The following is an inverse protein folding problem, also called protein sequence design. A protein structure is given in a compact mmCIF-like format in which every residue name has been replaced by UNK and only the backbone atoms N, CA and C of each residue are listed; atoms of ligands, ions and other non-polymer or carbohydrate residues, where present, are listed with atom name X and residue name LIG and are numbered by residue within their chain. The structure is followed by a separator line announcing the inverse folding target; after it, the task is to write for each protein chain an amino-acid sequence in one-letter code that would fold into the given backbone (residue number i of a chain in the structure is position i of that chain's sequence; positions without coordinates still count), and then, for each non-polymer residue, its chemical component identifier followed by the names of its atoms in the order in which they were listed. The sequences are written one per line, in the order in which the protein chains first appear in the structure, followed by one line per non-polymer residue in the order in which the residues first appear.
data_IF_111714831249
#
_entry.id   IF_111714831249
#
_cell.length_a   1.000
_cell.length_b   1.000
_cell.length_c   1.000
_cell.angle_alpha   90.00
_cell.angle_beta   90.00
_cell.angle_gamma   90.00
#
_symmetry.space_group_name_H-M   'P 1'
#
loop_
_entity.id
_entity.type
_entity.pdbx_description
1 polymer ?
#
# COMPACT_ATOMS: atom_id res chain seq x y z
N UNK A 1 12.99 -4.65 -18.26
CA UNK A 1 12.09 -5.37 -18.84
C UNK A 1 13.09 -6.72 -19.49
N UNK A 2 12.40 -7.99 -19.17
CA UNK A 2 12.98 -9.27 -19.50
C UNK A 2 13.14 -9.77 -20.81
N UNK A 3 12.02 -9.34 -21.62
CA UNK A 3 12.16 -9.64 -23.11
C UNK A 3 12.40 -8.29 -23.94
N UNK A 4 12.69 -7.10 -23.26
CA UNK A 4 13.18 -5.89 -24.17
C UNK A 4 11.74 -5.69 -24.46
N UNK A 5 11.41 -4.18 -24.68
CA UNK A 5 10.48 -3.44 -25.15
C UNK A 5 10.36 -3.35 -26.46
N UNK A 6 11.45 -3.94 -27.48
CA UNK A 6 11.10 -3.58 -28.74
C UNK A 6 10.94 -5.00 -29.31
N UNK A 7 10.89 -5.96 -28.82
CA UNK A 7 10.28 -7.24 -29.04
C UNK A 7 8.67 -7.24 -28.42
N UNK A 8 8.47 -6.73 -27.98
CA UNK A 8 6.61 -6.63 -27.67
C UNK A 8 5.87 -5.79 -28.20
N UNK A 9 6.79 -4.90 -28.50
CA UNK A 9 5.78 -4.59 -29.48
C UNK A 9 4.90 -2.93 -29.70
N UNK A 10 4.43 -2.51 -30.03
CA UNK A 10 3.55 -1.00 -29.80
C UNK A 10 2.70 -1.15 -28.97
N UNK A 11 1.48 -2.36 -29.39
CA UNK A 11 0.38 -2.49 -29.23
C UNK A 11 0.33 -2.89 -27.98
N UNK A 12 1.15 -4.22 -27.74
CA UNK A 12 1.06 -4.69 -26.45
C UNK A 12 1.72 -3.69 -25.28
N UNK A 13 2.27 -2.71 -25.35
CA UNK A 13 2.56 -1.90 -24.80
C UNK A 13 1.76 -0.66 -24.36
N UNK A 14 1.03 -0.24 -25.24
CA UNK A 14 -0.09 -0.19 -25.24
C UNK A 14 -1.31 -0.77 -24.11
N UNK A 15 -1.36 -2.19 -24.17
CA UNK A 15 -2.46 -2.60 -22.88
C UNK A 15 -1.73 -2.77 -22.15
N UNK A 16 -0.33 -3.02 -21.81
CA UNK A 16 -0.10 -3.10 -20.63
C UNK A 16 0.06 -1.67 -19.64
N UNK A 17 0.11 -0.17 -20.50
CA UNK A 17 -0.32 0.65 -19.93
C UNK A 17 -1.50 0.91 -19.73
N UNK A 18 -2.65 0.50 -20.03
CA UNK A 18 -4.04 -0.02 -20.02
C UNK A 18 -4.64 -0.09 -18.08
N UNK A 19 -3.52 -1.45 -18.06
CA UNK A 19 -3.48 -2.65 -17.24
C UNK A 19 -2.32 -1.78 -15.84
N UNK A 20 -1.95 -0.37 -16.25
CA UNK A 20 -1.22 -0.02 -15.09
C UNK A 20 -1.44 -0.01 -13.52
N UNK A 21 -2.88 0.40 -13.54
CA UNK A 21 -3.44 0.35 -12.44
C UNK A 21 -3.33 -0.85 -11.19
N UNK A 22 -3.40 -1.81 -11.32
CA UNK A 22 -3.41 -3.23 -10.72
C UNK A 22 -1.70 -3.73 -10.72
N UNK A 23 -1.28 -3.01 -11.28
CA UNK A 23 0.34 -3.57 -11.53
C UNK A 23 1.42 -3.00 -10.93
N UNK A 24 0.96 -1.49 -11.41
CA UNK A 24 1.46 -0.44 -10.10
C UNK A 24 2.29 -0.40 -8.86
N UNK A 25 1.20 -0.64 -7.60
CA UNK A 25 1.91 -1.04 -6.34
C UNK A 25 0.91 -2.06 -5.39
N UNK A 26 1.51 -2.78 -5.17
CA UNK A 26 1.03 -3.94 -4.54
C UNK A 26 0.70 -3.30 -2.73
N UNK A 27 0.90 -1.97 -2.09
CA UNK A 27 0.74 -2.04 -1.12
C UNK A 27 -0.60 -1.75 -0.03
N UNK A 28 -1.64 -1.82 -1.10
CA UNK A 28 -3.04 -1.42 -0.44
C UNK A 28 -4.00 -2.70 -0.98
N UNK A 29 -3.09 -4.03 -0.49
CA UNK A 29 -4.25 -4.89 -0.33
C UNK A 29 -5.36 -4.99 0.35
N UNK A 30 -6.89 -4.89 -0.23
CA UNK A 30 -8.06 -5.22 0.18
C UNK A 30 -8.27 -6.47 1.25
N UNK A 31 -7.50 -7.80 0.74
CA UNK A 31 -7.80 -9.01 1.54
C UNK A 31 -7.30 -8.81 3.63
N UNK A 32 -6.95 -8.33 3.75
CA UNK A 32 -6.66 -8.25 5.17
C UNK A 32 -7.58 -7.46 5.78
N UNK A 33 -8.32 -6.52 5.77
CA UNK A 33 -8.92 -5.85 5.89
C UNK A 33 -10.72 -6.04 5.88
N UNK A 34 -10.94 -7.08 4.17
CA UNK A 34 -11.93 -7.80 4.51
C UNK A 34 -11.93 -9.38 5.20
N UNK A 35 -10.71 -10.14 5.84
CA UNK A 35 -11.11 -10.93 6.19
C UNK A 35 -10.93 -10.85 7.59
N UNK A 36 -10.93 -9.68 8.36
CA UNK A 36 -10.84 -9.30 9.73
C UNK A 36 -12.52 -9.07 10.21
N UNK A 37 -13.12 -8.17 8.67
CA UNK A 37 -14.74 -7.87 8.51
C UNK A 37 -15.28 -8.75 8.37
N UNK A 38 -14.97 -10.24 7.71
CA UNK A 38 -15.67 -11.76 7.76
C UNK A 38 -15.03 -12.29 9.18
N UNK A 39 -14.65 -12.17 9.85
CA UNK A 39 -14.07 -12.62 11.37
C UNK A 39 -15.13 -12.13 12.56
N UNK A 40 -15.35 -10.71 11.83
CA UNK A 40 -16.22 -9.68 13.21
C UNK A 40 -17.58 -10.09 12.79
N UNK A 41 -18.02 -10.45 11.31
CA UNK A 41 -19.31 -10.74 11.02
C UNK A 41 -19.88 -12.42 11.75
N UNK A 42 -18.59 -13.23 11.42
CA UNK A 42 -18.57 -14.16 12.19
C UNK A 42 -19.13 -14.39 13.44
N UNK A 43 -18.43 -13.55 14.08
CA UNK A 43 -18.56 -13.13 15.81
C UNK A 43 -19.66 -12.70 16.48
N UNK A 44 -20.62 -12.06 15.63
CA UNK A 44 -21.73 -11.20 15.42
C UNK A 44 -22.58 -11.92 14.88
N UNK A 45 -22.28 -12.88 14.41
CA UNK A 45 -23.84 -13.72 13.90
C UNK A 45 -24.26 -13.22 12.84
N UNK A 46 -23.73 -12.11 12.26
CA UNK A 46 -24.03 -11.50 11.03
C UNK A 46 -24.15 -12.30 9.42
N UNK A 47 -25.17 -13.12 8.91
CA UNK A 47 -24.74 -13.83 7.78
C UNK A 47 -23.84 -13.31 6.56
N UNK A 48 -23.01 -14.54 6.53
CA UNK A 48 -21.66 -14.22 5.59
C UNK A 48 -22.31 -13.37 4.10
N UNK A 49 -23.53 -13.99 3.61
CA UNK A 49 -23.90 -13.70 2.07
C UNK A 49 -24.13 -12.09 2.24
N UNK A 50 -24.81 -11.67 3.12
CA UNK A 50 -25.04 -10.16 3.69
C UNK A 50 -24.48 -9.23 3.60
N UNK A 51 -22.87 -10.12 4.56
CA UNK A 51 -22.27 -9.22 4.49
C UNK A 51 -21.06 -9.27 3.53
N UNK A 52 -21.16 -9.98 2.12
CA UNK A 52 -20.43 -10.17 1.34
C UNK A 52 -21.33 -9.69 0.19
N UNK A 53 -22.49 -9.39 -0.05
CA UNK A 53 -23.20 -8.07 -0.76
C UNK A 53 -23.09 -6.76 -0.14
N UNK A 54 -23.17 -6.75 0.93
CA UNK A 54 -22.67 -5.15 1.16
C UNK A 54 -21.08 -5.06 1.08
N UNK A 55 -20.21 -5.55 1.06
CA UNK A 55 -19.24 -5.23 0.51
C UNK A 55 -18.96 -4.79 -1.19
N UNK A 56 -19.36 -5.46 -1.68
CA UNK A 56 -19.52 -5.26 -3.28
C UNK A 56 -20.19 -4.19 -3.84
N UNK A 57 -21.69 -3.88 -3.20
CA UNK A 57 -22.10 -2.69 -3.17
C UNK A 57 -21.43 -1.35 -2.52
N UNK A 58 -20.64 -1.50 -1.86
CA UNK A 58 -19.86 -0.30 -1.11
C UNK A 58 -18.82 -0.24 -2.16
N UNK A 59 -18.27 -1.14 -2.41
CA UNK A 59 -17.17 -1.25 -3.83
C UNK A 59 -17.90 -0.70 -4.88
N UNK A 60 -18.67 -0.68 -5.29
CA UNK A 60 -19.41 -0.25 -6.96
C UNK A 60 -19.54 1.47 -6.37
N UNK A 61 -20.23 1.36 -5.08
CA UNK A 61 -20.56 2.93 -4.94
C UNK A 61 -19.15 3.53 -4.75
N UNK A 62 -18.39 3.07 -3.62
CA UNK A 62 -17.02 3.77 -3.79
C UNK A 62 -16.31 3.98 -5.05
N UNK A 63 -15.95 2.72 -5.96
CA UNK A 63 -15.86 3.23 -7.50
C UNK A 63 -16.42 4.15 -7.92
N UNK A 64 -17.80 4.81 -8.10
CA UNK A 64 -18.24 5.37 -9.01
C UNK A 64 -18.07 6.99 -8.18
N UNK A 65 -18.17 6.91 -6.89
CA UNK A 65 -18.12 8.15 -6.05
C UNK A 65 -16.85 8.77 -6.63
N UNK A 66 -15.84 7.95 -6.29
CA UNK A 66 -14.34 7.94 -6.27
C UNK A 66 -14.10 9.05 -7.47
N UNK A 67 -14.92 8.37 -9.36
CA UNK A 67 -14.45 8.78 -10.41
C UNK A 67 -15.52 10.87 -9.97
N UNK A 68 -16.45 10.42 -9.54
CA UNK A 68 -17.15 11.74 -9.47
C UNK A 68 -16.47 12.78 -8.63
N UNK A 69 -15.96 12.48 -7.62
CA UNK A 69 -15.13 13.37 -6.74
C UNK A 69 -13.97 13.92 -7.75
N UNK A 70 -13.20 13.15 -8.38
CA UNK A 70 -12.03 12.95 -8.99
C UNK A 70 -12.40 14.11 -10.03
N UNK A 71 -13.27 14.08 -10.69
CA UNK A 71 -13.79 15.07 -12.24
C UNK A 71 -14.21 16.76 -11.43
N UNK A 72 -15.26 15.94 -10.45
CA UNK A 72 -15.70 17.62 -10.46
C UNK A 72 -14.72 18.04 -9.35
N UNK A 73 -14.13 18.02 -8.90
CA UNK A 73 -12.94 19.01 -7.78
C UNK A 73 -11.99 19.20 -8.65
N UNK A 74 -11.58 18.19 -9.68
CA UNK A 74 -10.35 19.19 -11.28
C UNK A 74 -11.33 20.37 -12.08
N UNK A 75 -12.68 20.13 -11.89
CA UNK A 75 -13.37 20.89 -12.53
C UNK A 75 -13.71 22.38 -11.68
N UNK A 76 -13.93 21.75 -10.07
CA UNK A 76 -14.27 22.98 -9.04
C UNK A 76 -12.70 24.47 -9.11
N UNK A 77 -11.71 23.07 -8.79
CA UNK A 77 -10.76 23.57 -8.55
C UNK A 77 -9.27 24.02 -9.56
N UNK A 78 -9.63 23.38 -10.86
CA UNK A 78 -9.17 23.35 -11.82
C UNK A 78 -7.43 22.47 -11.29
N UNK A 79 -7.17 21.58 -12.28
CA UNK A 79 -6.54 20.11 -12.30
C UNK A 79 -4.89 20.76 -11.93
N UNK A 80 -4.79 21.73 -12.77
CA UNK A 80 -3.24 22.14 -12.32
C UNK A 80 -3.07 23.02 -11.42
N UNK A 81 -3.62 24.29 -10.97
CA UNK A 81 -3.83 24.84 -10.31
C UNK A 81 -3.83 25.18 -8.69
N UNK A 82 -4.98 24.53 -8.32
CA UNK A 82 -5.34 24.57 -6.90
C UNK A 82 -5.95 22.95 -6.70
N UNK A 83 -5.29 21.71 -7.22
CA UNK A 83 -5.88 20.88 -7.16
C UNK A 83 -4.37 20.07 -6.25
N UNK A 84 -4.40 19.23 -5.83
CA UNK A 84 -3.29 18.51 -5.36
C UNK A 84 -2.65 18.04 -6.69
N UNK A 85 -1.29 17.74 -6.85
CA UNK A 85 -0.69 17.45 -7.91
C UNK A 85 -0.70 15.83 -8.46
N UNK A 86 -1.29 14.99 -6.42
CA UNK A 86 -0.75 13.79 -6.77
C UNK A 86 -1.99 12.68 -8.19
N UNK A 87 -3.56 12.98 -7.93
CA UNK A 87 -4.28 12.38 -8.82
C UNK A 87 -3.60 12.96 -10.50
N UNK A 88 -2.82 13.91 -10.75
CA UNK A 88 -2.31 14.61 -12.10
C UNK A 88 -1.06 13.53 -12.38
N UNK A 89 -0.50 13.14 -11.70
CA UNK A 89 1.32 12.69 -11.28
C UNK A 89 0.36 11.19 -11.81
N UNK A 90 -0.73 10.26 -10.89
CA UNK A 90 -0.86 9.17 -11.20
C UNK A 90 -1.49 8.95 -12.68
N UNK A 91 -2.49 10.00 -13.13
CA UNK A 91 -3.15 10.00 -14.29
C UNK A 91 -2.13 9.98 -15.50
N UNK A 92 -0.86 10.78 -15.43
CA UNK A 92 0.48 10.67 -16.40
C UNK A 92 1.49 9.56 -16.45
N UNK A 93 1.74 9.43 -15.31
CA UNK A 93 2.19 8.03 -15.36
C UNK A 93 2.36 6.71 -16.19
N UNK A 94 1.37 6.00 -16.27
CA UNK A 94 1.19 5.37 -17.44
C UNK A 94 1.81 4.97 -18.71
N UNK A 95 1.31 7.25 -19.53
CA UNK A 95 1.09 7.15 -20.26
C UNK A 95 3.03 7.77 -20.78
N UNK A 96 3.52 8.27 -19.97
CA UNK A 96 4.89 8.53 -19.39
C UNK A 96 5.83 7.48 -19.76
N UNK A 97 5.24 6.09 -18.82
CA UNK A 97 5.76 4.78 -19.10
C UNK A 97 6.18 4.44 -20.57
N UNK A 98 4.93 5.10 -21.54
CA UNK A 98 4.28 3.95 -22.71
C UNK A 98 5.38 4.72 -23.42
N UNK A 99 5.68 6.03 -23.70
CA UNK A 99 6.19 7.24 -24.59
C UNK A 99 7.43 6.62 -24.40
N UNK A 100 8.49 6.34 -23.11
CA UNK A 100 9.42 6.24 -22.68
C UNK A 100 10.00 5.17 -23.56
N UNK A 101 8.88 3.73 -23.41
CA UNK A 101 9.29 2.33 -23.86
C UNK A 101 8.75 2.36 -25.67
N UNK A 102 8.15 3.43 -26.17
CA UNK A 102 8.23 3.82 -27.33
C UNK A 102 9.64 4.47 -27.58
N UNK A 103 9.88 6.00 -27.50
CA UNK A 103 10.89 6.76 -27.58
C UNK A 103 12.31 5.90 -27.69
N UNK A 104 12.45 5.25 -26.68
CA UNK A 104 13.84 4.91 -26.26
C UNK A 104 13.78 3.36 -25.92
N UNK A 105 13.32 2.09 -26.67
CA UNK A 105 13.63 1.02 -26.79
C UNK A 105 14.17 0.44 -25.78
N UNK A 106 13.80 -0.03 -24.71
CA UNK A 106 14.78 -0.72 -23.53
C UNK A 106 15.48 -2.04 -24.51
N UNK A 107 16.76 -2.58 -24.52
CA UNK A 107 17.15 -4.17 -24.29
C UNK A 107 17.41 -4.81 -23.28
N UNK A 108 16.72 -6.27 -23.71
CA UNK A 108 16.72 -6.78 -22.51
C UNK A 108 18.03 -7.34 -21.97
N UNK A 109 17.63 -7.18 -20.60
CA UNK A 109 18.47 -6.80 -19.20
C UNK A 109 18.28 -7.70 -18.58
N UNK A 110 19.41 -8.56 -18.61
CA UNK A 110 19.46 -10.18 -18.46
C UNK A 110 19.81 -9.86 -16.86
N UNK A 111 21.00 -8.66 -16.92
CA UNK A 111 21.71 -8.95 -15.33
C UNK A 111 20.34 -8.13 -14.36
N UNK A 112 18.99 -7.45 -14.60
CA UNK A 112 18.07 -7.39 -13.97
C UNK A 112 17.54 -9.11 -13.67
N UNK A 113 16.82 -9.24 -14.49
CA UNK A 113 16.66 -10.61 -14.92
C UNK A 113 16.69 -11.79 -14.21
N UNK A 114 18.25 -11.72 -14.08
CA UNK A 114 18.67 -12.60 -13.28
C UNK A 114 18.57 -12.59 -11.72
N UNK A 115 18.63 -10.98 -11.17
CA UNK A 115 18.55 -10.63 -10.02
C UNK A 115 17.10 -10.92 -9.45
N UNK A 116 16.29 -10.65 -10.24
CA UNK A 116 14.74 -10.76 -10.46
C UNK A 116 14.35 -12.08 -10.07
N UNK A 117 14.91 -12.86 -10.77
CA UNK A 117 14.85 -14.34 -10.87
C UNK A 117 15.46 -15.28 -9.14
N UNK A 118 16.81 -14.65 -9.11
CA UNK A 118 17.46 -14.94 -7.49
C UNK A 118 16.06 -14.53 -6.66
N UNK A 119 15.55 -13.30 -6.80
CA UNK A 119 14.97 -12.38 -5.80
C UNK A 119 13.37 -13.53 -5.30
N UNK A 120 12.95 -14.45 -5.79
CA UNK A 120 12.05 -14.98 -6.61
C UNK A 120 12.56 -16.36 -6.16
N UNK A 121 13.37 -16.72 -6.33
CA UNK A 121 14.22 -17.95 -5.76
C UNK A 121 14.22 -18.18 -4.60
N UNK A 122 14.62 -16.89 -3.83
CA UNK A 122 15.02 -16.54 -2.53
C UNK A 122 13.62 -16.41 -1.56
N UNK A 123 12.63 -15.54 -1.86
CA UNK A 123 11.40 -15.46 -1.69
C UNK A 123 10.46 -16.77 -1.31
N UNK A 124 11.19 -17.64 -2.58
CA UNK A 124 9.97 -19.31 -2.34
C UNK A 124 10.90 -20.01 -1.33
N UNK A 125 12.41 -19.83 -1.45
CA UNK A 125 13.27 -20.61 -0.03
C UNK A 125 12.89 -19.76 1.25
N UNK A 126 12.91 -18.89 1.21
CA UNK A 126 12.70 -18.33 2.71
C UNK A 126 11.10 -18.86 3.48
N UNK A 127 10.04 -18.81 2.17
CA UNK A 127 8.57 -19.68 2.43
C UNK A 127 8.80 -21.29 2.78
N UNK A 128 9.50 -21.96 2.47
CA UNK A 128 9.70 -23.04 2.85
C UNK A 128 10.46 -23.33 3.85
N UNK A 129 11.26 -22.70 4.40
CA UNK A 129 11.80 -22.75 5.65
C UNK A 129 11.40 -22.45 6.49
N UNK A 130 10.10 -21.52 6.37
CA UNK A 130 9.12 -20.94 7.46
C UNK A 130 8.18 -22.52 7.67
N UNK A 131 7.79 -22.75 6.79
CA UNK A 131 7.19 -24.20 6.81
C UNK A 131 7.61 -24.59 7.30
N UNK A 132 9.07 -25.34 7.17
CA UNK A 132 9.44 -26.69 7.26
C UNK A 132 9.88 -26.24 9.06
N UNK A 133 10.30 -24.90 8.95
CA UNK A 133 11.33 -24.57 10.60
C UNK A 133 10.46 -24.13 11.41
N UNK A 134 9.87 -23.46 12.27
CA UNK A 134 9.38 -23.32 13.33
C UNK A 134 10.10 -21.77 13.73
N UNK A 135 11.36 -22.48 14.37
CA UNK A 135 12.64 -21.76 14.84
C UNK A 135 12.74 -20.51 14.24
N UNK A 136 12.49 -20.62 12.06
CA UNK A 136 12.98 -19.63 11.32
C UNK A 136 13.38 -18.54 11.52
N UNK A 137 14.13 -17.28 11.81
CA UNK A 137 13.93 -16.03 11.96
C UNK A 137 13.31 -15.22 11.17
N UNK A 138 13.76 -15.65 10.19
CA UNK A 138 13.73 -14.63 8.68
C UNK A 138 12.00 -15.06 8.37
N UNK A 139 11.49 -14.19 7.79
CA UNK A 139 9.95 -13.69 7.56
C UNK A 139 9.85 -13.59 6.01
N UNK A 140 9.20 -14.13 4.98
CA UNK A 140 9.15 -13.81 3.77
C UNK A 140 8.75 -12.95 3.72
N UNK A 141 7.21 -12.56 4.40
CA UNK A 141 6.64 -11.09 4.23
C UNK A 141 7.58 -10.04 4.48
N UNK A 142 8.54 -10.17 5.49
CA UNK A 142 9.50 -9.10 5.82
C UNK A 142 10.39 -8.64 4.63
N UNK A 143 10.99 -9.67 3.73
CA UNK A 143 11.86 -9.43 2.64
C UNK A 143 11.32 -8.87 1.32
N UNK A 144 9.75 -9.06 1.45
CA UNK A 144 8.82 -8.54 0.23
C UNK A 144 8.72 -7.08 0.44
N UNK A 145 8.00 -7.03 1.72
CA UNK A 145 7.57 -5.67 2.34
C UNK A 145 9.19 -4.42 2.00
N UNK A 146 9.75 -4.82 2.33
CA UNK A 146 11.23 -4.49 2.52
C UNK A 146 11.77 -3.64 0.97
N UNK A 147 11.45 -4.72 -0.37
CA UNK A 147 12.01 -5.02 -1.75
C UNK A 147 11.02 -4.01 -2.15
N UNK A 148 10.15 -4.00 -1.88
CA UNK A 148 8.83 -3.21 -2.99
C UNK A 148 8.06 -1.73 -2.88
N UNK A 149 8.05 -1.87 -0.99
CA UNK A 149 7.06 -0.72 -0.54
C UNK A 149 7.33 0.56 -0.44
N UNK A 150 7.25 1.49 -0.92
CA UNK A 150 6.85 3.18 -1.02
C UNK A 150 7.33 3.42 0.57
N UNK A 151 6.14 3.07 1.09
CA UNK A 151 5.79 3.16 2.87
C UNK A 151 6.88 2.66 3.38
N UNK A 152 7.70 1.33 3.21
CA UNK A 152 8.54 0.88 3.85
C UNK A 152 10.22 1.81 4.25
N UNK A 153 10.38 2.72 2.97
CA UNK A 153 11.36 3.56 3.28
C UNK A 153 11.20 5.19 3.90
N UNK A 154 9.42 5.62 4.30
CA UNK A 154 9.40 6.16 5.40
C UNK A 154 9.03 5.73 6.95
N UNK A 155 8.99 4.34 6.99
CA UNK A 155 8.79 3.67 8.17
C UNK A 155 9.58 2.78 8.74
N UNK A 156 10.53 2.23 8.21
CA UNK A 156 11.68 1.29 8.47
C UNK A 156 12.12 2.13 10.33
N UNK A 157 12.29 3.58 9.97
CA UNK A 157 13.18 3.99 11.38
C UNK A 157 12.18 3.67 12.46
N UNK A 158 10.97 4.19 12.32
CA UNK A 158 9.77 3.75 13.18
C UNK A 158 9.76 2.49 13.51
N UNK A 159 9.80 1.10 12.84
CA UNK A 159 10.02 0.27 13.16
C UNK A 159 10.58 -0.29 13.77
N UNK A 160 12.18 0.02 13.46
CA UNK A 160 13.50 -0.75 14.32
C UNK A 160 13.07 0.39 15.80
N UNK A 161 12.69 1.77 15.81
CA UNK A 161 12.65 2.11 17.06
C UNK A 161 12.02 1.53 17.77
N UNK A 162 10.22 1.02 17.76
CA UNK A 162 9.16 0.33 17.81
C UNK A 162 9.78 -1.66 18.49
N UNK A 163 10.79 -2.20 17.36
CA UNK A 163 11.61 -3.00 17.71
C UNK A 163 12.90 -2.73 18.96
N UNK A 164 13.57 -1.96 19.01
CA UNK A 164 14.23 -1.30 20.05
C UNK A 164 13.01 -1.55 21.49
N UNK A 165 12.19 -0.50 21.50
CA UNK A 165 11.75 -0.58 22.82
C UNK A 165 10.51 -1.76 22.90
N UNK A 166 10.45 -2.48 22.27
CA UNK A 166 9.75 -3.80 22.98
C UNK A 166 10.79 -4.67 22.97
N UNK A 167 11.88 -4.69 22.69
CA UNK A 167 12.97 -5.21 22.98
C UNK A 167 13.63 -5.25 24.65
N UNK A 168 13.29 -4.06 24.44
CA UNK A 168 13.51 -3.14 25.97
C UNK A 168 12.50 -3.75 27.12
N UNK A 169 11.54 -3.33 26.51
CA UNK A 169 10.12 -3.95 27.72
C UNK A 169 10.37 -5.22 28.10
N UNK A 170 10.70 -6.02 26.93
CA UNK A 170 10.79 -7.90 27.36
C UNK A 170 11.67 -8.12 27.90
N UNK A 171 13.15 -7.23 28.05
CA UNK A 171 14.04 -7.63 28.56
C UNK A 171 14.18 -7.02 29.90
N UNK A 172 13.78 -5.87 30.47
CA UNK A 172 13.65 -5.20 31.67
C UNK A 172 11.90 -5.73 32.37
N UNK A 173 10.88 -5.51 32.20
CA UNK A 173 10.10 -5.66 32.55
C UNK A 173 9.06 -6.96 32.00
N UNK A 174 9.42 -7.96 31.76
CA UNK A 174 8.89 -9.09 30.90
C UNK A 174 7.67 -8.99 30.25
N UNK A 175 6.44 -10.04 30.32
CA UNK A 175 5.72 -10.15 29.71
C UNK A 175 4.42 -8.98 30.21
N UNK A 176 4.30 -9.53 31.61
CA UNK A 176 3.78 -8.19 32.43
C UNK A 176 3.61 -6.79 32.22
N UNK A 177 4.60 -6.39 32.04
CA UNK A 177 5.14 -5.30 31.78
C UNK A 177 4.47 -4.76 30.01
N UNK A 178 5.31 -5.56 29.25
CA UNK A 178 4.47 -5.60 27.84
C UNK A 178 3.34 -5.68 27.98
N UNK A 179 2.37 -6.22 28.48
CA UNK A 179 1.05 -6.25 28.70
C UNK A 179 0.10 -5.11 29.26
N UNK A 180 0.64 -3.95 30.02
CA UNK A 180 1.02 -2.42 30.92
C UNK A 180 1.08 -1.75 29.24
N UNK A 181 2.20 -2.10 28.78
CA UNK A 181 2.49 -0.81 27.74
C UNK A 181 1.92 -0.78 26.21
N UNK A 182 1.00 -2.21 25.97
CA UNK A 182 0.52 -2.24 24.76
C UNK A 182 -1.12 -1.00 24.85
N UNK A 183 -1.31 -0.53 25.50
CA UNK A 183 -2.95 0.35 25.93
C UNK A 183 -1.85 1.75 25.31
N UNK A 184 -0.91 1.69 26.03
CA UNK A 184 -0.11 3.23 25.47
C UNK A 184 0.48 3.40 23.82
N UNK A 185 0.62 2.14 23.28
CA UNK A 185 1.26 2.22 22.01
C UNK A 185 -0.63 2.08 21.07
N UNK A 186 -1.39 1.72 21.54
CA UNK A 186 -2.59 1.52 20.68
C UNK A 186 -3.02 2.82 20.80
N UNK A 187 -3.11 3.75 22.43
CA UNK A 187 -3.21 5.31 22.23
C UNK A 187 -2.22 6.18 21.12
N UNK A 188 -0.97 5.99 21.05
CA UNK A 188 -0.47 6.89 20.05
C UNK A 188 -0.85 6.56 18.58
N UNK A 189 -1.15 5.05 18.56
CA UNK A 189 -2.08 4.75 17.22
C UNK A 189 -3.16 5.38 16.84
N UNK A 190 -4.06 5.48 18.24
CA UNK A 190 -5.43 6.32 17.57
C UNK A 190 -4.90 7.93 17.83
N UNK A 191 -4.41 8.29 18.52
CA UNK A 191 -3.95 9.49 18.62
C UNK A 191 -2.98 10.19 17.15
N UNK A 192 -2.69 9.48 16.22
CA UNK A 192 -2.29 10.09 15.20
C UNK A 192 -3.57 9.85 14.04
N UNK A 193 -4.27 9.07 14.40
CA UNK A 193 -5.83 8.61 13.27
C UNK A 193 -6.34 10.11 13.62
N UNK A 194 -6.52 10.02 15.13
CA UNK A 194 -7.79 11.11 15.49
C UNK A 194 -7.58 12.88 15.23
N UNK A 195 -6.13 13.13 15.28
CA UNK A 195 -5.02 14.55 15.04
C UNK A 195 -5.39 14.45 13.52
N UNK A 196 -5.21 13.25 13.00
CA UNK A 196 -5.27 12.86 11.42
C UNK A 196 -6.24 13.63 10.79
N UNK A 197 -7.41 13.50 11.19
CA UNK A 197 -9.15 13.39 10.99
C UNK A 197 -9.32 15.08 11.26
N UNK A 198 -8.77 15.26 12.32
CA UNK A 198 -9.76 16.38 12.73
C UNK A 198 -8.90 18.03 12.39
N UNK A 199 -7.37 17.32 11.80
CA UNK A 199 -7.02 18.95 11.25
C UNK A 199 -7.60 19.02 9.51
N UNK A 200 -7.66 17.87 8.75
CA UNK A 200 -8.15 17.94 7.43
C UNK A 200 -9.55 18.69 7.95
N UNK A 201 -10.42 18.18 9.08
CA UNK A 201 -12.16 18.79 9.13
C UNK A 201 -11.87 20.22 9.71
N UNK A 202 -11.27 20.35 10.43
CA UNK A 202 -10.53 22.00 11.01
C UNK A 202 -10.67 23.03 9.61
N UNK A 203 -9.51 22.47 8.67
CA UNK A 203 -9.30 23.56 7.43
C UNK A 203 -10.01 23.17 6.74
N UNK A 204 -11.25 22.42 6.30
CA UNK A 204 -12.07 22.44 5.88
C UNK A 204 -13.40 23.40 6.38
N UNK A 205 -13.42 23.84 7.73
CA UNK A 205 -14.38 24.54 8.19
C UNK A 205 -14.09 26.00 8.37
N UNK A 206 -12.84 25.83 8.65
CA UNK A 206 -12.30 27.54 8.77
C UNK A 206 -11.33 28.26 7.45
N UNK A 207 -11.69 27.24 6.51
CA UNK A 207 -10.88 27.07 5.02
C UNK A 207 -9.31 27.90 4.96
N UNK A 208 -9.01 27.39 6.37
CA UNK A 208 -7.08 26.92 6.43
C UNK A 208 -6.64 26.37 5.90
N UNK A 209 -5.63 26.52 5.63
CA UNK A 209 -4.33 25.05 5.05
C UNK A 209 -4.02 24.75 6.11
N UNK A 210 -4.51 23.38 6.65
CA UNK A 210 -3.83 22.65 7.57
C UNK A 210 -2.89 21.43 7.19
N UNK A 211 -2.22 20.83 8.43
CA UNK A 211 -1.54 20.15 8.17
C UNK A 211 -1.99 19.02 7.20
N UNK A 212 -1.31 18.45 6.27
CA UNK A 212 -1.75 17.16 5.72
C UNK A 212 -0.84 16.13 6.08
N UNK A 213 -1.98 14.78 6.63
CA UNK A 213 -0.44 13.86 7.08
C UNK A 213 0.29 13.24 5.68
N UNK A 214 -0.03 13.15 4.99
CA UNK A 214 0.15 13.38 3.46
C UNK A 214 0.95 13.63 2.36
N UNK A 215 2.05 13.98 2.42
CA UNK A 215 2.32 15.20 0.99
C UNK A 215 1.23 14.76 -0.42
#
# INVERSE_FOLDING_TARGET
TAVGTRKLGPMNLSMFSFFWFFTRTFDSHPMPHQLEGFKLAERSGVQSKFFFTAILIAMAIGVISQFWALLSVSYKLGAVNQMSRVPMIYGQEPWEHLQRWLVNPARSNYIAMGFSAFGIFFAIFLMLMRIKFLWWPLHPAAYAAASGSWAINYIWFSLFSAWIVKLLLLRFGGLQMYRKATPFFLGLILGQFVVGSIWPILGIIFRVPTYGIWP
#
